data_IF_330872418084
#
_entry.id   IF_330872418084
#
_cell.length_a   1.000
_cell.length_b   1.000
_cell.length_c   1.000
_cell.angle_alpha   90.00
_cell.angle_beta   90.00
_cell.angle_gamma   90.00
#
_symmetry.space_group_name_H-M   'P 1'
#
loop_
_entity.id
_entity.type
_entity.pdbx_description
1 polymer ?
#
# COMPACT_ATOMS: atom_id res chain seq x y z
N UNK A 1 -4.67 -7.81 1.85
CA UNK A 1 -5.39 -6.94 1.13
C UNK A 1 -5.86 -5.93 2.06
N UNK A 2 -5.65 -4.91 2.18
CA UNK A 2 -6.53 -3.76 3.21
C UNK A 2 -7.29 -2.83 2.30
N UNK A 3 -8.31 -2.10 2.53
CA UNK A 3 -8.95 -0.98 2.23
C UNK A 3 -8.98 0.69 3.02
N UNK A 4 -8.20 1.12 2.42
CA UNK A 4 -7.54 2.54 2.57
C UNK A 4 -8.25 3.37 2.13
N UNK A 5 -8.91 3.99 2.66
CA UNK A 5 -10.11 5.39 2.69
C UNK A 5 -9.53 7.03 3.16
N UNK A 6 -8.49 7.10 3.43
CA UNK A 6 -7.81 8.08 3.72
C UNK A 6 -6.45 8.02 4.29
N UNK A 7 -5.45 9.00 4.29
CA UNK A 7 -4.22 9.35 4.77
C UNK A 7 -3.64 8.28 5.89
N UNK A 8 -4.30 8.67 7.49
CA UNK A 8 -4.34 7.95 8.37
C UNK A 8 -4.10 6.61 8.16
N UNK A 9 -5.28 6.24 7.67
CA UNK A 9 -5.27 4.61 7.72
C UNK A 9 -4.41 4.17 6.65
N UNK A 10 -3.81 5.04 5.50
CA UNK A 10 -2.31 4.69 4.71
C UNK A 10 -1.37 4.19 5.58
N UNK A 11 -0.78 5.57 6.37
CA UNK A 11 0.14 5.86 7.11
C UNK A 11 0.32 4.55 8.12
N UNK A 12 -0.81 4.55 9.17
CA UNK A 12 -0.67 3.05 10.16
C UNK A 12 -0.97 1.90 9.06
N UNK A 13 -0.89 1.49 8.31
CA UNK A 13 -1.01 0.14 7.11
C UNK A 13 0.49 0.21 6.64
N UNK A 14 1.34 0.89 6.12
CA UNK A 14 2.64 1.16 5.69
C UNK A 14 3.26 1.40 6.56
N UNK A 15 3.36 1.92 7.90
CA UNK A 15 4.00 2.15 9.25
C UNK A 15 3.70 -0.07 9.81
N UNK A 16 3.02 -0.62 10.12
CA UNK A 16 2.90 -1.42 10.45
C UNK A 16 2.75 -3.23 9.71
N UNK A 17 2.38 -3.12 8.55
CA UNK A 17 2.40 -4.19 7.65
C UNK A 17 2.95 -4.05 6.73
N UNK A 18 3.36 -2.94 6.22
CA UNK A 18 4.16 -3.11 4.97
C UNK A 18 6.13 -3.22 5.46
N UNK A 19 6.03 -2.04 6.22
CA UNK A 19 7.29 -1.74 7.20
C UNK A 19 8.22 -2.70 8.30
N UNK A 20 7.00 -3.44 8.66
CA UNK A 20 6.86 -3.81 10.09
C UNK A 20 7.50 -3.72 10.90
N UNK A 21 7.09 -2.41 11.44
CA UNK A 21 7.49 -1.66 12.29
C UNK A 21 7.00 -1.85 13.30
N UNK A 22 7.50 -2.72 14.51
CA UNK A 22 6.96 -3.14 15.61
C UNK A 22 8.21 -2.78 16.58
N UNK A 23 7.65 -3.15 17.81
CA UNK A 23 8.55 -3.18 19.17
C UNK A 23 9.50 -3.58 19.02
N UNK A 24 9.52 -5.32 18.13
CA UNK A 24 10.64 -6.05 17.86
C UNK A 24 11.66 -5.54 16.93
N UNK A 25 10.31 -5.18 15.87
CA UNK A 25 11.76 -4.72 14.74
C UNK A 25 11.52 -3.07 14.29
N UNK A 26 12.54 -2.51 15.13
CA UNK A 26 12.08 -1.07 15.21
C UNK A 26 12.98 -0.64 14.03
N UNK A 27 12.28 0.65 12.97
CA UNK A 27 12.97 1.28 12.35
C UNK A 27 14.61 1.79 12.45
N UNK A 28 15.00 1.33 10.93
CA UNK A 28 17.10 2.08 10.88
C UNK A 28 16.59 3.39 11.07
N UNK A 29 15.64 4.00 10.08
CA UNK A 29 15.14 5.32 9.98
C UNK A 29 14.82 6.17 10.97
N UNK A 30 15.90 7.09 11.35
CA UNK A 30 14.88 8.29 12.08
C UNK A 30 13.65 9.09 11.86
N UNK A 31 12.89 9.52 12.62
CA UNK A 31 11.76 9.72 12.27
C UNK A 31 11.02 10.86 11.21
N UNK A 32 12.02 11.32 11.05
CA UNK A 32 11.92 12.20 9.93
C UNK A 32 11.98 11.55 8.59
N UNK A 33 13.31 10.66 8.48
CA UNK A 33 13.89 9.97 7.10
C UNK A 33 12.17 8.67 6.84
N UNK A 34 11.92 8.20 7.87
CA UNK A 34 10.97 7.54 7.92
C UNK A 34 9.70 8.15 7.14
N UNK A 35 9.28 9.38 7.89
CA UNK A 35 8.00 10.30 7.30
C UNK A 35 8.59 10.29 5.87
N UNK A 36 9.48 10.90 5.22
CA UNK A 36 9.63 11.06 4.22
C UNK A 36 9.38 10.06 2.99
N UNK A 37 9.84 8.84 3.41
CA UNK A 37 9.77 8.04 2.72
C UNK A 37 8.58 7.30 2.93
N UNK A 38 7.77 7.26 3.81
CA UNK A 38 6.21 6.96 3.67
C UNK A 38 5.88 7.96 2.79
N UNK A 39 5.70 9.28 2.97
CA UNK A 39 5.53 10.68 1.70
C UNK A 39 5.86 10.01 0.24
N UNK A 40 7.07 9.66 0.20
CA UNK A 40 7.38 9.08 -0.69
C UNK A 40 7.46 7.89 -1.86
N UNK A 41 6.46 6.95 -0.95
CA UNK A 41 5.46 6.17 -1.00
C UNK A 41 4.02 6.36 -1.35
N UNK A 42 3.68 7.58 -1.12
CA UNK A 42 2.13 7.65 -1.17
C UNK A 42 2.07 7.59 -2.35
N UNK A 43 0.98 7.28 -2.40
CA UNK A 43 -0.39 7.22 -3.71
C UNK A 43 -0.47 8.65 -3.97
N UNK A 44 -0.79 9.02 -5.31
CA UNK A 44 -0.83 10.21 -6.14
C UNK A 44 -2.09 10.80 -5.64
N UNK A 45 -2.97 10.03 -5.48
CA UNK A 45 -4.57 10.19 -4.94
C UNK A 45 -4.80 9.08 -4.51
N UNK A 46 -5.95 9.24 -3.41
CA UNK A 46 -5.92 8.23 -2.99
C UNK A 46 -7.20 6.64 -3.72
N UNK A 47 -5.72 5.86 -3.57
CA UNK A 47 -6.68 4.49 -3.49
C UNK A 47 -8.04 3.39 -3.41
N UNK A 48 -8.19 3.01 -3.99
CA UNK A 48 -9.29 2.36 -3.33
C UNK A 48 -9.09 0.95 -2.42
N UNK A 49 -7.60 0.30 -2.78
CA UNK A 49 -6.96 -0.53 -2.22
C UNK A 49 -5.66 -0.42 -2.77
N UNK A 50 -5.08 -1.02 -1.39
CA UNK A 50 -3.29 -1.49 -1.62
C UNK A 50 -3.32 -3.26 -1.44
N UNK A 51 -2.81 -3.73 -2.09
CA UNK A 51 -2.04 -5.46 -2.36
C UNK A 51 -0.43 -5.23 -1.96
N UNK A 52 -0.13 -5.91 -1.05
CA UNK A 52 1.65 -6.40 -0.62
C UNK A 52 1.66 -7.51 -2.41
N UNK A 53 2.31 -7.63 -3.70
CA UNK A 53 2.61 -8.65 -4.27
C UNK A 53 4.30 -8.69 -3.70
N UNK A 54 4.50 -10.12 -3.87
CA UNK A 54 5.40 -10.55 -3.50
C UNK A 54 6.57 -10.75 -4.92
N UNK A 55 7.66 -9.97 -5.43
CA UNK A 55 8.08 -10.63 -6.60
C UNK A 55 8.78 -11.72 -7.11
N UNK A 56 8.80 -12.13 -8.10
CA UNK A 56 9.34 -13.77 -9.03
C UNK A 56 10.57 -14.04 -8.51
N UNK A 57 10.39 -14.40 -7.55
CA UNK A 57 11.61 -15.37 -6.46
C UNK A 57 12.01 -15.30 -5.47
N UNK A 58 12.70 -16.12 -4.77
CA UNK A 58 12.87 -16.55 -3.24
C UNK A 58 13.68 -14.91 -2.53
N UNK A 59 14.24 -13.76 -3.56
CA UNK A 59 14.94 -12.78 -3.11
C UNK A 59 14.36 -11.73 -3.51
N UNK A 60 13.11 -11.76 -3.80
CA UNK A 60 12.41 -10.53 -4.86
C UNK A 60 11.63 -10.13 -3.29
N UNK A 61 11.78 -8.41 -3.39
CA UNK A 61 11.46 -7.37 -2.33
C UNK A 61 9.89 -7.44 -2.79
N UNK A 62 9.18 -7.53 -1.58
CA UNK A 62 7.65 -7.06 -1.97
C UNK A 62 7.73 -5.52 -1.93
N UNK A 63 6.57 -5.72 -2.66
CA UNK A 63 6.39 -4.58 -3.41
C UNK A 63 4.58 -4.49 -3.09
N UNK A 64 3.97 -2.37 -2.97
CA UNK A 64 2.96 -2.06 -2.73
C UNK A 64 2.27 -1.84 -4.45
N UNK A 65 1.36 -3.01 -4.38
CA UNK A 65 0.49 -2.53 -5.69
C UNK A 65 -0.75 -1.82 -5.21
N UNK A 66 -1.03 -0.51 -5.48
CA UNK A 66 -2.27 0.48 -5.81
C UNK A 66 -3.42 0.41 -6.80
N UNK A 67 -4.49 -0.04 -6.22
CA UNK A 67 -5.59 -0.12 -7.02
C UNK A 67 -6.48 0.61 -6.97
N UNK A 68 -7.05 1.55 -8.24
CA UNK A 68 -7.80 2.71 -7.98
C UNK A 68 -9.10 2.53 -8.88
N UNK A 69 -9.57 3.18 -8.47
CA UNK A 69 -11.23 3.39 -8.85
C UNK A 69 -11.08 3.12 -10.29
N UNK A 70 -10.99 3.25 -10.92
CA UNK A 70 -10.72 3.37 -13.07
C UNK A 70 -10.61 1.54 -12.99
N UNK A 71 -9.86 1.19 -11.99
CA UNK A 71 -9.11 -0.50 -12.41
C UNK A 71 -10.15 -0.60 -11.83
N UNK A 72 -11.07 -0.91 -10.84
CA UNK A 72 -12.31 -1.48 -10.10
C UNK A 72 -13.31 -1.35 -10.60
N UNK A 73 -14.02 -0.40 -12.03
CA UNK A 73 -14.87 0.16 -12.80
C UNK A 73 -14.93 -0.57 -13.87
N UNK A 74 -13.38 -0.96 -14.62
CA UNK A 74 -13.09 -1.82 -15.19
C UNK A 74 -13.39 -2.92 -14.98
N UNK A 75 -12.77 -4.03 -13.92
CA UNK A 75 -13.12 -5.19 -13.88
C UNK A 75 -14.70 -5.57 -13.30
N UNK A 76 -15.38 -4.48 -12.75
CA UNK A 76 -17.01 -4.54 -12.45
C UNK A 76 -17.77 -4.69 -13.91
N UNK A 77 -16.86 -3.58 -14.58
CA UNK A 77 -17.49 -4.16 -16.34
C UNK A 77 -17.04 -4.96 -16.65
N UNK A 78 -16.35 -6.23 -16.34
CA UNK A 78 -16.15 -7.13 -17.32
C UNK A 78 -16.80 -8.35 -16.40
N UNK A 79 -16.66 -8.22 -15.36
CA UNK A 79 -17.64 -9.31 -14.36
C UNK A 79 -19.35 -9.30 -15.05
N UNK A 80 -19.64 -7.81 -15.41
CA UNK A 80 -21.16 -8.05 -15.46
C UNK A 80 -21.71 -7.06 -14.79
N UNK A 81 -21.03 -6.36 -13.50
CA UNK A 81 -21.56 -5.47 -12.30
C UNK A 81 -22.29 -4.30 -12.49
N UNK A 82 -21.53 -3.80 -13.18
CA UNK A 82 -21.49 -2.39 -14.21
C UNK A 82 -21.80 -2.61 -15.41
N UNK A 83 -22.72 -1.75 -16.03
CA UNK A 83 -23.12 -1.58 -17.85
C UNK A 83 -22.21 -0.39 -17.97
#
# INVERSE_FOLDING_TARGET
MKLLTNEFEYREWMHNDYLHLDEEFPSVFGPDELEREILRQAPKEFPCLAQLVEGEGAYSLQSVQFIYRSQIEEWAKLFGIVK
#
